data_IF_140981711852
#
_entry.id   IF_140981711852
#
_cell.length_a   1.000
_cell.length_b   1.000
_cell.length_c   1.000
_cell.angle_alpha   90.00
_cell.angle_beta   90.00
_cell.angle_gamma   90.00
#
_symmetry.space_group_name_H-M   'P 1'
#
loop_
_entity.id
_entity.type
_entity.pdbx_description
1 polymer ?
#
# COMPACT_ATOMS: atom_id res chain seq x y z
N UNK A 1 -38.56 -4.60 17.99
CA UNK A 1 -37.58 -5.99 18.80
C UNK A 1 -36.49 -5.63 19.50
N UNK A 2 -36.16 -5.31 20.44
CA UNK A 2 -34.74 -5.23 20.59
C UNK A 2 -34.08 -5.96 20.96
N UNK A 3 -33.17 -6.65 20.27
CA UNK A 3 -32.42 -7.81 20.62
C UNK A 3 -31.36 -7.42 21.65
N UNK A 4 -31.71 -8.33 22.94
CA UNK A 4 -30.52 -7.64 24.28
C UNK A 4 -29.35 -8.78 23.74
N UNK A 5 -28.24 -7.61 23.45
CA UNK A 5 -26.74 -8.19 23.08
C UNK A 5 -26.38 -8.70 24.99
N UNK A 6 -26.54 -10.24 24.91
CA UNK A 6 -25.59 -10.86 25.32
C UNK A 6 -24.37 -10.73 25.44
N UNK A 7 -24.21 -10.46 26.94
CA UNK A 7 -22.44 -10.24 27.15
C UNK A 7 -21.39 -11.15 26.98
N UNK A 8 -21.62 -11.57 25.14
CA UNK A 8 -20.52 -12.25 24.59
C UNK A 8 -19.23 -11.88 24.42
N UNK A 9 -18.33 -12.59 24.33
CA UNK A 9 -16.65 -11.86 24.34
C UNK A 9 -16.59 -10.94 23.51
N UNK A 10 -16.76 -9.73 24.19
CA UNK A 10 -17.41 -8.54 23.26
C UNK A 10 -16.60 -8.29 21.92
N UNK A 11 -15.42 -8.34 22.15
CA UNK A 11 -14.58 -7.85 20.59
C UNK A 11 -14.45 -8.81 19.40
N UNK A 12 -14.19 -9.89 19.57
CA UNK A 12 -14.07 -11.21 18.90
C UNK A 12 -15.63 -11.25 17.84
N UNK A 13 -16.80 -11.12 18.79
CA UNK A 13 -18.22 -11.18 18.07
C UNK A 13 -18.67 -9.73 17.71
N UNK A 14 -18.25 -8.85 18.34
CA UNK A 14 -18.60 -7.59 17.35
C UNK A 14 -17.27 -7.74 15.82
N UNK A 15 -16.36 -7.68 15.71
CA UNK A 15 -15.67 -7.76 14.64
C UNK A 15 -16.71 -9.04 14.27
N UNK A 16 -16.88 -10.17 14.57
CA UNK A 16 -17.53 -11.27 13.43
C UNK A 16 -19.09 -10.77 13.08
N UNK A 17 -19.59 -10.06 14.07
CA UNK A 17 -20.82 -9.54 13.71
C UNK A 17 -20.68 -8.37 12.17
N UNK A 18 -19.48 -7.48 12.42
CA UNK A 18 -19.28 -6.42 11.51
C UNK A 18 -18.45 -7.07 10.74
N UNK A 19 -18.01 -8.32 9.86
CA UNK A 19 -17.31 -9.12 9.13
C UNK A 19 -18.63 -9.63 8.60
N UNK A 20 -19.52 -10.42 8.99
CA UNK A 20 -20.98 -10.70 8.48
C UNK A 20 -22.10 -10.49 7.85
N UNK A 21 -22.21 -9.20 9.04
CA UNK A 21 -23.28 -7.94 8.66
C UNK A 21 -22.58 -6.48 8.15
N UNK A 22 -21.51 -5.95 7.42
CA UNK A 22 -20.68 -4.65 7.80
C UNK A 22 -21.60 -3.37 7.74
N UNK A 23 -22.64 -3.63 6.55
CA UNK A 23 -23.23 -2.71 5.88
C UNK A 23 -24.59 -2.17 7.11
N UNK A 24 -24.49 -3.11 8.13
CA UNK A 24 -25.69 -3.01 9.18
C UNK A 24 -25.84 -2.44 10.30
N UNK A 25 -24.81 -2.39 10.53
CA UNK A 25 -24.04 -1.77 12.17
C UNK A 25 -22.67 -1.27 11.53
N UNK A 26 -22.58 0.17 12.77
CA UNK A 26 -21.47 0.77 13.06
C UNK A 26 -20.78 0.61 14.32
N UNK A 27 -19.80 1.10 15.19
CA UNK A 27 -19.40 0.90 15.99
C UNK A 27 -19.39 2.61 17.09
N UNK A 28 -19.66 2.67 18.53
CA UNK A 28 -20.02 3.81 18.82
C UNK A 28 -20.25 3.45 20.40
N UNK A 29 -19.89 4.42 20.78
CA UNK A 29 -19.55 4.79 22.23
C UNK A 29 -18.46 4.53 23.01
N UNK A 30 -18.27 4.89 24.47
CA UNK A 30 -16.77 4.44 25.19
C UNK A 30 -16.48 2.71 25.33
N UNK A 31 -17.16 2.09 24.92
CA UNK A 31 -17.59 0.62 25.33
C UNK A 31 -17.37 -0.28 23.83
N UNK A 32 -17.56 0.61 22.83
CA UNK A 32 -17.42 -0.21 21.28
C UNK A 32 -18.71 -0.94 20.73
N UNK A 33 -20.08 -0.56 21.60
CA UNK A 33 -21.37 -0.97 21.26
C UNK A 33 -21.44 -0.87 19.87
N UNK A 34 -22.08 -2.02 19.41
CA UNK A 34 -22.96 -1.99 18.10
C UNK A 34 -23.79 -1.28 17.97
N UNK A 35 -23.98 -0.38 17.16
CA UNK A 35 -25.58 0.41 16.64
C UNK A 35 -25.47 0.02 15.00
N UNK A 36 -27.29 -0.90 15.17
CA UNK A 36 -27.62 -0.95 14.01
C UNK A 36 -27.98 0.95 13.05
N UNK A 37 -26.82 0.52 11.60
CA UNK A 37 -26.86 1.40 11.17
C UNK A 37 -28.40 1.35 9.94
N UNK A 38 -29.09 2.23 10.57
CA UNK A 38 -30.64 2.34 10.00
C UNK A 38 -30.75 3.22 9.23
N UNK A 39 -29.81 4.52 8.95
CA UNK A 39 -29.35 5.70 8.54
C UNK A 39 -27.82 6.17 8.07
N UNK A 40 -26.64 4.96 8.01
CA UNK A 40 -25.77 5.05 7.41
C UNK A 40 -26.16 4.41 6.14
N UNK A 41 -25.31 5.09 4.77
CA UNK A 41 -25.32 4.40 3.57
C UNK A 41 -24.77 3.19 3.13
N UNK A 42 -25.79 2.12 2.53
CA UNK A 42 -25.37 0.75 2.62
C UNK A 42 -24.01 0.67 1.69
N UNK A 43 -23.96 1.71 1.01
CA UNK A 43 -22.47 1.49 0.18
C UNK A 43 -21.45 1.82 0.42
N UNK A 44 -21.14 1.78 1.84
CA UNK A 44 -19.57 2.11 2.49
C UNK A 44 -19.45 1.36 3.30
N UNK A 45 -19.17 -0.11 3.66
CA UNK A 45 -19.31 -0.70 4.74
C UNK A 45 -17.20 -0.58 4.96
N UNK A 46 -16.36 -0.59 4.65
CA UNK A 46 -15.22 -0.27 5.07
C UNK A 46 -15.17 0.90 5.92
N UNK A 47 -15.94 2.45 5.68
CA UNK A 47 -15.98 3.42 6.36
C UNK A 47 -16.29 2.91 8.01
N UNK A 48 -17.09 2.27 8.14
CA UNK A 48 -17.29 1.20 9.73
C UNK A 48 -16.37 0.63 10.31
N UNK A 49 -15.30 0.03 9.38
CA UNK A 49 -14.16 -1.30 9.94
C UNK A 49 -12.95 0.20 10.11
N UNK A 50 -13.12 1.11 9.18
CA UNK A 50 -11.42 2.23 9.93
C UNK A 50 -12.20 2.76 10.73
N UNK A 51 -13.67 3.22 11.31
CA UNK A 51 -13.96 3.72 12.37
C UNK A 51 -13.89 2.95 13.88
N UNK A 52 -14.13 1.36 13.26
CA UNK A 52 -13.83 0.26 14.82
C UNK A 52 -12.07 0.38 15.06
N UNK A 53 -11.67 0.26 13.61
CA UNK A 53 -9.74 0.45 14.11
C UNK A 53 -9.54 1.54 15.04
N UNK A 54 -10.26 2.91 14.28
CA UNK A 54 -9.91 3.90 15.06
C UNK A 54 -10.55 4.04 16.40
N UNK A 55 -11.15 3.89 16.85
CA UNK A 55 -12.32 3.38 17.79
C UNK A 55 -11.09 2.23 18.70
N UNK A 56 -10.64 0.83 18.72
CA UNK A 56 -9.94 0.76 19.79
C UNK A 56 -8.49 1.21 19.66
N UNK A 57 -8.00 1.74 18.76
CA UNK A 57 -6.75 2.90 18.69
C UNK A 57 -6.65 3.53 19.46
N UNK A 58 -8.22 4.48 19.99
CA UNK A 58 -8.12 5.40 21.08
C UNK A 58 -8.17 4.88 22.78
N UNK A 59 -8.92 3.99 22.65
CA UNK A 59 -8.75 2.98 24.12
C UNK A 59 -8.13 2.09 24.30
N UNK A 60 -6.91 1.87 23.19
CA UNK A 60 -5.82 1.47 23.58
C UNK A 60 -4.59 2.64 24.42
N UNK A 61 -4.66 3.86 23.31
CA UNK A 61 -3.70 4.88 23.77
C UNK A 61 -4.02 5.01 25.12
N UNK A 62 -5.64 5.67 25.91
CA UNK A 62 -6.01 5.83 26.92
C UNK A 62 -5.20 4.60 28.09
N UNK A 63 -4.48 3.37 27.88
CA UNK A 63 -4.07 2.62 28.32
C UNK A 63 -5.52 1.47 29.59
N UNK A 64 -6.05 1.93 28.84
CA UNK A 64 -7.72 1.34 29.33
C UNK A 64 -8.22 -0.54 29.26
N UNK A 65 -7.14 -0.82 28.12
CA UNK A 65 -7.44 -2.39 27.74
C UNK A 65 -5.96 -3.14 26.89
N UNK A 66 -5.43 -3.81 27.20
CA UNK A 66 -4.82 -4.29 26.75
C UNK A 66 -4.91 -5.40 25.53
N UNK A 67 -6.50 -5.77 25.24
CA UNK A 67 -7.17 -6.36 24.14
C UNK A 67 -7.21 -5.41 23.18
N UNK A 68 -7.41 -4.21 23.28
CA UNK A 68 -7.74 -2.72 22.21
C UNK A 68 -6.50 -3.32 21.53
N UNK A 69 -5.51 -3.30 21.57
CA UNK A 69 -3.97 -3.81 20.54
C UNK A 69 -4.61 -4.79 19.59
N UNK A 70 -5.07 -5.96 20.12
CA UNK A 70 -5.14 -6.88 19.18
C UNK A 70 -6.61 -6.97 18.59
N UNK A 71 -7.58 -5.93 19.04
CA UNK A 71 -8.81 -5.58 18.18
C UNK A 71 -8.34 -5.15 16.81
N UNK A 72 -7.90 -3.80 17.54
CA UNK A 72 -6.95 -2.90 15.93
C UNK A 72 -6.21 -3.56 14.79
N UNK A 73 -5.54 -4.77 15.77
CA UNK A 73 -4.70 -5.40 14.56
C UNK A 73 -5.63 -6.13 13.49
N UNK A 74 -7.03 -7.01 14.44
CA UNK A 74 -7.78 -7.55 13.49
C UNK A 74 -8.52 -6.50 12.50
N UNK A 75 -9.21 -5.45 13.14
CA UNK A 75 -9.89 -4.47 12.36
C UNK A 75 -8.91 -3.64 11.02
N UNK A 76 -7.72 -3.42 10.89
CA UNK A 76 -6.54 -3.70 9.53
C UNK A 76 -6.54 -4.72 9.28
N UNK A 77 -6.86 -6.10 9.29
CA UNK A 77 -6.37 -7.04 8.83
C UNK A 77 -7.94 -7.25 8.39
N UNK A 78 -9.25 -7.15 8.84
CA UNK A 78 -10.24 -7.03 8.48
C UNK A 78 -10.41 -5.90 7.20
N UNK A 79 -10.03 -5.18 7.69
CA UNK A 79 -10.10 -3.27 6.14
C UNK A 79 -9.35 -3.98 5.01
N UNK A 80 -8.14 -4.56 5.36
CA UNK A 80 -7.63 -5.46 4.10
C UNK A 80 -7.84 -6.00 3.29
N UNK A 81 -9.01 -7.17 3.81
CA UNK A 81 -9.22 -8.00 3.40
C UNK A 81 -10.86 -7.87 2.46
N UNK A 82 -11.49 -6.96 3.20
CA UNK A 82 -12.54 -6.09 2.32
C UNK A 82 -12.05 -5.47 1.53
N UNK A 83 -11.23 -4.75 1.40
CA UNK A 83 -10.84 -3.84 0.03
C UNK A 83 -10.26 -4.71 -0.92
N UNK A 84 -9.81 -6.26 -0.94
CA UNK A 84 -9.36 -6.92 -1.41
C UNK A 84 -10.09 -7.88 -2.19
N UNK A 85 -11.11 -7.90 -1.32
CA UNK A 85 -12.39 -8.82 -1.88
C UNK A 85 -12.16 -10.24 -1.18
N UNK A 86 -11.18 -10.55 -0.36
CA UNK A 86 -10.69 -11.65 0.30
C UNK A 86 -12.14 -12.48 0.85
N UNK A 87 -12.03 -13.61 1.12
CA UNK A 87 -12.98 -14.42 2.29
C UNK A 87 -12.64 -13.76 3.61
N UNK A 88 -13.55 -14.17 4.61
CA UNK A 88 -13.67 -13.98 5.88
C UNK A 88 -12.36 -15.25 6.92
N UNK A 89 -12.11 -16.28 6.13
CA UNK A 89 -11.49 -16.91 6.18
C UNK A 89 -9.47 -16.74 5.32
N UNK A 90 -10.07 -16.26 4.27
CA UNK A 90 -8.37 -15.18 4.13
C UNK A 90 -8.24 -13.96 4.83
N UNK A 91 -8.88 -13.38 5.52
CA UNK A 91 -8.78 -12.38 6.19
C UNK A 91 -7.86 -12.58 7.23
N UNK A 92 -7.56 -13.57 7.95
CA UNK A 92 -6.59 -13.82 8.49
C UNK A 92 -5.35 -13.82 8.66
N UNK A 93 -4.88 -13.67 6.94
CA UNK A 93 -3.81 -14.07 6.20
C UNK A 93 -3.19 -12.61 5.41
N UNK A 94 -4.25 -11.77 5.51
CA UNK A 94 -3.83 -10.31 5.05
C UNK A 94 -2.63 -9.80 6.11
N UNK A 95 -1.28 -9.27 5.30
CA UNK A 95 -0.48 -8.64 5.88
C UNK A 95 -0.58 -7.59 7.32
N UNK A 96 -0.44 -7.62 8.02
CA UNK A 96 -0.87 -6.28 9.18
C UNK A 96 0.02 -5.04 8.78
N UNK A 97 1.55 -5.12 8.17
CA UNK A 97 1.83 -4.08 8.01
C UNK A 97 1.26 -3.34 6.50
N UNK A 98 0.96 -4.16 5.63
CA UNK A 98 -0.12 -3.26 4.71
C UNK A 98 -1.18 -2.81 4.79
N UNK A 99 -1.97 -3.19 5.96
CA UNK A 99 -2.83 -2.60 6.66
C UNK A 99 -2.68 -1.60 7.15
N UNK A 100 -1.54 -1.56 7.87
CA UNK A 100 -1.16 -0.34 8.75
C UNK A 100 -0.62 1.30 7.82
N UNK A 101 -0.46 0.44 6.80
CA UNK A 101 0.18 1.52 5.63
C UNK A 101 -0.82 2.44 5.42
N UNK A 102 -1.66 0.95 4.61
CA UNK A 102 -2.99 1.82 3.37
C UNK A 102 -3.92 2.00 4.50
N UNK A 103 -4.15 2.44 5.60
CA UNK A 103 -5.73 2.73 6.31
C UNK A 103 -5.00 4.04 7.36
N UNK A 104 -3.48 4.36 6.39
CA UNK A 104 -2.87 5.43 7.58
C UNK A 104 -2.83 5.11 9.27
N UNK A 105 -2.39 4.44 9.56
CA UNK A 105 -2.28 4.13 11.03
C UNK A 105 -1.62 5.39 11.71
N UNK A 106 -1.78 5.97 13.11
CA UNK A 106 -1.09 6.73 13.38
C UNK A 106 0.49 6.45 13.40
N UNK A 107 1.60 7.47 13.30
CA UNK A 107 2.85 6.91 13.65
C UNK A 107 3.22 6.72 14.56
N UNK A 108 2.59 6.03 15.68
CA UNK A 108 3.22 5.18 17.19
C UNK A 108 2.58 4.16 16.80
N UNK A 109 1.43 4.02 16.37
CA UNK A 109 1.11 2.34 15.81
C UNK A 109 2.25 1.79 14.59
N UNK A 110 2.15 2.64 13.31
CA UNK A 110 2.88 1.87 12.62
C UNK A 110 4.35 1.68 12.96
N UNK A 111 5.08 2.68 13.59
CA UNK A 111 6.55 2.35 14.59
C UNK A 111 6.58 0.91 15.01
N UNK A 112 5.13 0.85 16.03
CA UNK A 112 5.35 -0.33 16.83
C UNK A 112 5.14 -1.51 15.84
N UNK A 113 3.87 -1.67 15.21
CA UNK A 113 3.61 -2.74 13.71
C UNK A 113 5.21 -3.14 12.91
N UNK A 114 5.54 -1.72 12.37
CA UNK A 114 6.95 -2.05 11.75
C UNK A 114 8.38 -2.58 12.94
N UNK A 115 8.52 -2.03 13.98
CA UNK A 115 9.58 -2.36 14.76
C UNK A 115 9.23 -4.49 15.23
N UNK A 116 7.62 -4.61 15.29
CA UNK A 116 7.25 -6.12 15.58
C UNK A 116 7.81 -6.75 14.44
N UNK A 117 7.54 -6.38 12.95
CA UNK A 117 7.64 -6.80 12.06
C UNK A 117 8.69 -7.71 11.83
N UNK A 118 9.09 -9.22 10.96
CA UNK A 118 10.07 -9.52 10.65
C UNK A 118 10.27 -9.47 9.57
N UNK A 119 11.82 -9.60 8.70
CA UNK A 119 12.44 -9.73 7.54
C UNK A 119 10.98 -10.36 6.52
N UNK A 120 10.58 -11.64 6.78
CA UNK A 120 9.75 -12.43 5.99
C UNK A 120 8.42 -11.41 5.61
N UNK A 121 8.12 -10.76 7.34
CA UNK A 121 6.79 -9.59 6.93
C UNK A 121 6.81 -8.33 6.06
N UNK A 122 8.09 -8.12 5.62
CA UNK A 122 8.29 -7.18 4.71
C UNK A 122 8.27 -7.48 3.37
N UNK A 123 8.41 -9.07 3.13
CA UNK A 123 8.79 -9.72 1.55
C UNK A 123 7.30 -10.02 1.70
N UNK A 124 5.87 -10.41 2.20
CA UNK A 124 4.78 -10.43 2.24
C UNK A 124 4.22 -9.64 1.28
N UNK A 125 3.53 -10.26 0.35
CA UNK A 125 2.24 -9.35 -0.92
C UNK A 125 0.96 -9.57 -0.34
N UNK A 126 0.35 -8.75 0.15
CA UNK A 126 -0.89 -9.06 -0.28
C UNK A 126 -1.88 -9.70 -1.54
N UNK A 127 -3.04 -10.19 -1.33
CA UNK A 127 -3.92 -10.40 -2.14
C UNK A 127 -3.89 -10.10 -4.17
N UNK A 128 -3.35 -9.21 -3.89
CA UNK A 128 -2.93 -7.85 -5.00
C UNK A 128 -1.44 -7.81 -5.43
N UNK A 129 -1.12 -8.92 -4.88
CA UNK A 129 0.58 -8.75 -5.34
C UNK A 129 1.21 -8.01 -4.50
N UNK A 130 0.48 -6.79 -3.97
CA UNK A 130 1.35 -5.76 -3.28
C UNK A 130 2.15 -5.61 -2.47
N UNK A 131 3.56 -5.51 -2.59
CA UNK A 131 4.69 -5.44 -1.02
C UNK A 131 4.12 -3.99 -0.68
N UNK A 132 4.43 -4.52 0.73
CA UNK A 132 4.41 -3.02 1.63
C UNK A 132 5.10 -2.01 1.41
N UNK A 133 6.40 -2.08 0.61
CA UNK A 133 7.03 -0.86 0.06
C UNK A 133 5.74 -0.33 -1.37
N UNK A 134 5.40 -1.42 -2.22
CA UNK A 134 4.25 -0.46 -3.12
C UNK A 134 2.95 0.09 -2.61
N UNK A 135 2.37 -0.60 -1.44
CA UNK A 135 1.30 -0.60 -0.61
C UNK A 135 1.73 1.38 -0.52
N UNK A 136 2.60 1.50 0.53
CA UNK A 136 3.56 3.15 0.12
C UNK A 136 3.59 3.79 -0.24
N UNK A 137 4.28 3.24 -1.58
CA UNK A 137 4.08 4.62 -3.11
C UNK A 137 2.84 4.58 -3.54
N UNK A 138 1.66 3.80 -3.36
CA UNK A 138 0.15 4.22 -3.86
C UNK A 138 -0.19 5.04 -2.72
N UNK A 139 0.21 4.70 -1.46
CA UNK A 139 -0.43 6.23 -0.17
C UNK A 139 0.03 6.93 -0.60
N UNK A 140 1.52 7.46 -0.40
CA UNK A 140 2.11 8.59 -0.77
C UNK A 140 1.35 9.03 -1.75
N UNK A 141 0.97 8.60 -3.57
CA UNK A 141 0.19 9.28 -4.49
C UNK A 141 -0.63 9.36 -4.18
N UNK A 142 -1.19 8.98 -3.29
CA UNK A 142 -2.76 9.18 -3.27
C UNK A 142 -2.76 10.43 -2.45
N UNK A 143 -1.89 10.43 -1.24
CA UNK A 143 -2.01 11.65 -0.24
C UNK A 143 -1.60 13.28 -0.90
N UNK A 144 -1.04 13.32 -1.88
CA UNK A 144 -0.55 14.22 -3.01
C UNK A 144 -1.62 14.83 -3.70
N UNK A 145 -2.81 13.68 -3.09
CA UNK A 145 -4.34 14.22 -4.45
C UNK A 145 -4.80 14.69 -3.86
N UNK A 146 -5.12 14.98 -2.29
CA UNK A 146 -5.62 15.23 -1.35
C UNK A 146 -5.51 16.19 -0.81
N UNK A 147 -5.92 17.72 -0.88
CA UNK A 147 -5.48 18.90 -0.07
C UNK A 147 -6.30 18.60 1.28
N UNK A 148 -6.88 17.85 1.47
CA UNK A 148 -7.68 17.53 3.23
C UNK A 148 -6.44 17.08 3.96
N UNK A 149 -5.59 16.86 4.11
CA UNK A 149 -4.08 15.44 4.21
C UNK A 149 -3.81 15.76 5.90
N UNK A 150 -4.21 15.33 6.65
CA UNK A 150 -4.14 15.16 8.47
C UNK A 150 -2.77 15.29 8.57
N UNK A 151 -2.21 16.90 8.91
CA UNK A 151 -0.72 16.69 9.55
C UNK A 151 -0.79 15.93 10.84
N UNK A 152 -1.36 14.88 11.55
CA UNK A 152 -0.85 14.00 12.13
C UNK A 152 -0.59 12.44 11.64
N UNK A 153 -1.75 12.76 10.03
CA UNK A 153 -0.97 11.11 9.67
C UNK A 153 0.26 11.09 9.10
N UNK A 154 0.58 9.66 8.86
CA UNK A 154 1.81 9.52 9.04
C UNK A 154 2.40 10.22 7.72
N UNK A 155 3.29 10.93 7.43
CA UNK A 155 3.80 11.43 6.65
C UNK A 155 4.57 10.35 5.66
N UNK A 156 3.94 9.98 4.49
CA UNK A 156 4.36 8.99 3.60
C UNK A 156 5.94 8.82 3.43
N UNK A 157 6.74 9.61 3.09
CA UNK A 157 7.72 9.63 2.64
C UNK A 157 8.35 9.53 3.96
N UNK A 158 7.92 9.37 5.05
CA UNK A 158 8.50 8.85 6.32
C UNK A 158 8.81 6.89 6.11
N UNK A 159 7.57 7.00 5.65
CA UNK A 159 7.36 5.26 5.35
C UNK A 159 8.23 4.42 4.94
N UNK A 160 8.09 5.34 3.30
CA UNK A 160 9.00 4.81 2.23
C UNK A 160 10.40 5.20 2.88
N UNK A 161 10.92 6.41 3.84
CA UNK A 161 12.15 6.18 4.62
C UNK A 161 12.85 4.95 5.04
N UNK A 162 11.86 4.74 6.01
CA UNK A 162 11.87 3.63 6.93
C UNK A 162 11.84 2.16 6.47
N UNK A 163 10.92 2.11 5.17
CA UNK A 163 11.21 0.58 4.46
C UNK A 163 12.54 0.67 3.61
N UNK A 164 13.11 1.49 3.35
CA UNK A 164 14.36 1.76 2.39
C UNK A 164 15.55 1.48 3.51
N UNK A 165 15.43 2.03 4.90
CA UNK A 165 16.57 1.85 5.73
C UNK A 165 17.13 0.80 5.53
N UNK A 166 18.67 0.59 5.54
CA UNK A 166 19.31 -0.71 5.82
C UNK A 166 19.99 -0.70 7.02
N UNK A 167 20.11 0.72 7.55
CA UNK A 167 20.50 0.87 8.89
C UNK A 167 19.96 -0.19 9.79
N UNK A 168 18.77 -0.92 9.94
CA UNK A 168 18.24 -1.38 10.63
C UNK A 168 18.33 -2.88 10.92
N UNK A 169 20.05 -3.27 10.16
CA UNK A 169 20.58 -4.81 9.97
C UNK A 169 20.05 -5.74 9.06
N UNK A 170 20.02 -5.04 7.77
CA UNK A 170 20.23 -5.73 6.24
C UNK A 170 18.51 -5.87 5.77
N UNK A 171 18.08 -5.25 6.48
CA UNK A 171 16.59 -5.31 5.70
C UNK A 171 16.44 -4.72 4.83
N UNK A 172 17.02 -3.54 3.86
CA UNK A 172 17.23 -2.66 2.78
C UNK A 172 17.55 -3.95 1.63
N UNK A 173 18.01 -5.11 2.18
CA UNK A 173 18.50 -6.50 1.39
C UNK A 173 17.63 -7.40 0.60
N UNK A 174 15.93 -7.12 1.47
CA UNK A 174 14.89 -8.08 1.80
C UNK A 174 13.80 -7.67 1.04
N UNK A 175 13.63 -6.27 1.17
CA UNK A 175 12.23 -5.51 0.53
C UNK A 175 12.63 -5.44 -0.96
N UNK A 176 14.05 -5.39 -1.30
CA UNK A 176 14.78 -5.34 -2.62
C UNK A 176 13.42 -5.52 -3.56
N UNK A 177 13.38 -7.33 -3.94
CA UNK A 177 13.03 -7.52 -4.49
C UNK A 177 12.33 -8.87 -4.40
N UNK A 178 10.86 -8.77 -3.68
CA UNK A 178 9.84 -9.61 -4.54
C UNK A 178 9.73 -9.87 -6.00
N UNK A 179 10.46 -9.84 -6.33
CA UNK A 179 10.61 -10.71 -7.71
C UNK A 179 9.76 -12.01 -7.70
N UNK A 180 9.61 -12.40 -6.59
CA UNK A 180 8.97 -14.46 -6.37
C UNK A 180 7.37 -14.20 -6.53
N UNK A 181 6.87 -13.31 -7.01
CA UNK A 181 5.18 -14.14 -6.60
C UNK A 181 5.03 -14.91 -7.52
N UNK A 182 4.39 -16.17 -7.16
CA UNK A 182 4.08 -17.32 -7.92
C UNK A 182 3.38 -17.04 -9.51
N UNK A 183 4.06 -18.08 -10.60
CA UNK A 183 3.33 -18.05 -11.69
C UNK A 183 2.49 -19.06 -11.29
N UNK A 184 1.40 -18.66 -11.03
CA UNK A 184 -0.03 -18.99 -10.42
C UNK A 184 -1.10 -19.03 -11.30
N UNK A 185 -0.54 -18.07 -12.84
CA UNK A 185 -1.19 -18.20 -13.92
C UNK A 185 -2.12 -16.73 -13.82
N UNK A 186 -2.45 -16.38 -13.21
CA UNK A 186 -3.21 -14.95 -13.19
C UNK A 186 -2.00 -13.37 -13.31
N UNK A 187 -2.01 -12.83 -14.29
CA UNK A 187 -1.32 -11.78 -14.51
C UNK A 187 -0.70 -11.18 -13.36
N UNK A 188 -0.21 -11.09 -12.28
CA UNK A 188 0.69 -11.17 -11.13
C UNK A 188 1.74 -10.41 -12.17
N UNK A 189 1.99 -9.26 -12.63
CA UNK A 189 2.78 -8.40 -13.37
C UNK A 189 3.79 -7.61 -11.96
N UNK A 190 4.87 -8.39 -12.17
CA UNK A 190 6.39 -7.93 -11.17
C UNK A 190 6.24 -6.38 -11.46
N UNK A 191 6.12 -5.37 -10.62
CA UNK A 191 6.48 -4.02 -11.56
C UNK A 191 7.26 -3.83 -9.88
N UNK A 192 8.98 -3.52 -10.48
CA UNK A 192 9.22 -2.60 -9.65
C UNK A 192 9.12 -1.45 -8.82
N UNK A 193 9.57 -1.07 -7.73
CA UNK A 193 8.62 -0.13 -7.08
C UNK A 193 9.01 1.42 -7.62
N UNK A 194 10.51 1.39 -8.18
CA UNK A 194 10.45 2.52 -9.07
C UNK A 194 9.57 2.72 -10.28
N UNK A 195 9.13 1.68 -11.20
CA UNK A 195 8.19 1.83 -11.96
C UNK A 195 6.55 2.24 -11.42
N UNK A 196 6.59 1.39 -10.64
CA UNK A 196 5.13 1.81 -9.88
C UNK A 196 4.71 3.76 -9.61
N UNK A 197 5.83 4.25 -8.73
CA UNK A 197 6.47 5.46 -8.41
C UNK A 197 6.07 6.45 -9.65
N UNK A 198 6.58 6.18 -10.69
CA UNK A 198 6.68 6.91 -11.84
C UNK A 198 5.26 6.60 -12.45
N UNK A 199 4.71 5.66 -12.84
CA UNK A 199 3.44 5.35 -13.19
C UNK A 199 2.29 5.94 -12.75
N UNK A 200 2.36 6.19 -10.99
CA UNK A 200 1.71 7.33 -9.83
C UNK A 200 1.72 8.65 -9.78
N UNK A 201 2.83 9.30 -10.80
CA UNK A 201 3.48 10.60 -10.90
C UNK A 201 4.12 10.76 -9.92
N UNK A 202 4.93 9.93 -8.76
CA UNK A 202 5.38 10.97 -7.49
C UNK A 202 6.51 11.24 -8.15
N UNK A 203 7.07 12.68 -7.31
CA UNK A 203 7.82 13.59 -7.37
C UNK A 203 9.10 13.04 -6.74
N UNK A 204 10.54 13.75 -7.16
CA UNK A 204 11.71 12.81 -6.00
C UNK A 204 11.33 13.54 -4.80
N UNK A 205 10.64 14.45 -4.66
CA UNK A 205 10.59 14.85 -2.79
C UNK A 205 9.45 14.12 -2.52
N UNK A 206 7.91 13.52 -3.05
CA UNK A 206 7.46 12.19 -2.76
C UNK A 206 8.11 10.98 -2.43
N UNK A 207 9.46 10.94 -1.97
CA UNK A 207 10.51 9.54 -1.67
C UNK A 207 10.74 9.06 -3.15
N UNK A 208 10.42 9.51 -4.29
CA UNK A 208 10.85 8.80 -5.74
C UNK A 208 12.41 8.85 -5.11
N UNK A 209 13.09 10.07 -4.78
CA UNK A 209 14.59 9.83 -4.87
C UNK A 209 15.23 8.75 -3.52
N UNK A 210 14.59 8.52 -2.40
CA UNK A 210 15.03 7.55 -1.81
C UNK A 210 14.65 6.33 -2.42
N UNK A 211 13.28 5.94 -3.48
CA UNK A 211 13.56 4.87 -3.98
C UNK A 211 14.52 4.75 -4.76
N UNK A 212 14.89 5.43 -5.84
CA UNK A 212 16.25 5.57 -6.20
C UNK A 212 17.72 5.69 -6.12
N UNK A 213 17.46 6.22 -4.59
CA UNK A 213 18.42 5.61 -3.85
C UNK A 213 18.91 4.52 -3.27
N UNK A 214 18.00 3.58 -3.11
CA UNK A 214 18.39 2.65 -2.25
C UNK A 214 18.40 1.89 -3.60
N UNK A 215 17.76 2.21 -4.89
CA UNK A 215 17.90 1.09 -5.98
C UNK A 215 18.48 1.60 -7.53
N UNK A 216 19.52 1.89 -7.32
CA UNK A 216 20.39 2.65 -8.53
C UNK A 216 20.10 1.79 -10.09
N UNK A 217 19.96 0.54 -9.55
CA UNK A 217 20.26 -0.70 -10.61
C UNK A 217 18.63 -1.12 -11.19
N UNK A 218 17.70 -0.42 -10.67
CA UNK A 218 16.43 -0.73 -11.34
C UNK A 218 16.49 0.39 -12.32
N UNK A 219 17.16 1.26 -12.55
CA UNK A 219 16.54 2.17 -13.52
C UNK A 219 17.13 1.72 -14.79
N UNK A 220 18.02 0.83 -14.95
CA UNK A 220 17.82 0.37 -16.08
C UNK A 220 17.16 -1.40 -16.82
N UNK A 221 16.33 -1.19 -15.28
CA UNK A 221 15.51 -2.91 -16.05
C UNK A 221 14.53 -2.06 -16.80
N UNK A 222 13.90 -2.69 -17.44
CA UNK A 222 12.89 -2.29 -18.46
C UNK A 222 11.54 -3.26 -17.94
N UNK A 223 10.18 -2.06 -17.71
CA UNK A 223 9.05 -2.39 -16.92
C UNK A 223 8.53 -3.19 -17.91
N UNK A 224 7.80 -4.55 -17.41
CA UNK A 224 7.78 -5.73 -18.08
C UNK A 224 6.11 -5.42 -19.15
N UNK A 225 5.51 -4.46 -18.66
CA UNK A 225 4.13 -4.50 -19.57
C UNK A 225 4.17 -3.29 -21.02
N UNK A 226 5.20 -2.45 -20.71
CA UNK A 226 5.59 -0.79 -21.43
C UNK A 226 7.35 -1.30 -22.35
N UNK A 227 8.13 -2.19 -21.72
CA UNK A 227 8.88 -2.45 -22.05
C UNK A 227 10.38 -1.28 -22.34
N UNK A 228 9.69 -0.22 -21.44
CA UNK A 228 10.96 0.85 -21.36
C UNK A 228 11.14 1.06 -19.68
N UNK A 229 12.54 1.46 -19.86
CA UNK A 229 13.42 2.00 -18.70
C UNK A 229 12.31 3.30 -17.60
N UNK A 230 12.69 3.07 -16.26
CA UNK A 230 12.10 4.37 -15.77
C UNK A 230 12.05 5.73 -16.38
N UNK A 231 13.23 6.46 -16.77
CA UNK A 231 13.28 7.61 -17.49
C UNK A 231 12.51 7.30 -18.89
N UNK A 232 12.55 6.50 -19.37
CA UNK A 232 11.10 6.53 -21.00
C UNK A 232 10.00 6.31 -20.64
N UNK A 233 9.98 5.79 -19.41
CA UNK A 233 8.39 5.39 -18.80
C UNK A 233 7.86 6.91 -18.57
N UNK A 234 8.53 7.34 -18.02
CA UNK A 234 8.34 8.57 -17.26
C UNK A 234 7.92 9.82 -18.51
N UNK A 235 8.92 10.05 -19.42
CA UNK A 235 8.64 10.81 -20.58
C UNK A 235 7.96 10.69 -21.52
N UNK A 236 7.16 8.64 -21.67
CA UNK A 236 5.83 8.59 -22.22
C UNK A 236 4.33 8.89 -21.37
N UNK A 237 4.55 8.74 -19.78
CA UNK A 237 3.59 8.80 -18.82
C UNK A 237 3.37 10.43 -19.02
N UNK A 238 1.88 11.09 -18.97
CA UNK A 238 1.42 11.87 -19.11
C UNK A 238 2.24 12.61 -17.43
N UNK A 239 1.98 12.24 -16.85
CA UNK A 239 2.37 12.69 -15.07
C UNK A 239 3.57 13.10 -14.65
N UNK A 240 4.48 12.25 -15.29
CA UNK A 240 5.88 13.34 -15.15
C UNK A 240 6.77 14.47 -15.10
N UNK A 241 6.97 15.16 -14.41
CA UNK A 241 7.38 16.31 -14.78
C UNK A 241 8.99 15.89 -15.60
N UNK A 242 9.46 16.96 -16.64
CA UNK A 242 10.66 16.64 -17.08
C UNK A 242 11.57 16.78 -16.43
N UNK A 243 11.66 17.99 -15.04
CA UNK A 243 12.94 17.73 -13.92
C UNK A 243 12.90 16.27 -13.36
N UNK A 244 11.75 15.47 -12.91
CA UNK A 244 12.08 14.06 -12.66
C UNK A 244 13.25 13.42 -14.03
N UNK A 245 12.48 13.41 -15.02
CA UNK A 245 13.37 12.31 -16.07
C UNK A 245 15.02 12.58 -16.31
N UNK A 246 15.14 14.20 -16.09
CA UNK A 246 16.26 15.01 -16.21
C UNK A 246 17.28 14.24 -14.90
N UNK A 247 16.49 14.42 -13.85
CA UNK A 247 17.29 13.88 -12.33
C UNK A 247 17.51 12.35 -12.43
N UNK A 248 16.93 11.47 -13.24
CA UNK A 248 16.98 9.77 -13.23
C UNK A 248 18.13 9.77 -14.03
N UNK A 249 18.10 10.71 -15.21
CA UNK A 249 19.20 10.74 -16.41
C UNK A 249 20.72 10.57 -15.87
N UNK A 250 20.36 11.83 -14.48
CA UNK A 250 21.63 12.47 -14.00
C UNK A 250 22.35 11.37 -12.91
N UNK A 251 21.25 10.83 -11.91
CA UNK A 251 21.57 9.49 -11.54
C UNK A 251 22.51 8.03 -12.35
N UNK A 252 22.07 8.46 -13.60
CA UNK A 252 22.34 7.12 -14.10
C UNK A 252 22.97 7.55 -15.77
N UNK A 253 23.57 7.95 -15.78
CA UNK A 253 24.42 8.77 -17.28
C UNK A 253 24.91 7.41 -18.41
N UNK A 254 25.23 6.59 -17.79
CA UNK A 254 25.13 5.51 -18.74
C UNK A 254 23.92 5.04 -19.18
N UNK A 255 22.59 5.47 -18.75
CA UNK A 255 21.82 5.08 -19.16
C UNK A 255 21.05 5.56 -20.73
N UNK A 256 21.94 6.82 -21.15
CA UNK A 256 21.95 7.38 -22.38
C UNK A 256 22.80 6.66 -23.54
N UNK A 257 23.93 5.93 -23.21
CA UNK A 257 24.55 5.14 -23.86
C UNK A 257 23.90 4.34 -24.24
N UNK A 258 22.63 3.41 -23.33
CA UNK A 258 22.13 2.51 -23.47
C UNK A 258 20.72 2.68 -24.70
N UNK A 259 19.95 4.02 -24.39
CA UNK A 259 19.08 4.68 -25.28
C UNK A 259 19.46 4.70 -26.97
N UNK A 260 21.02 5.17 -26.88
CA UNK A 260 21.48 5.22 -28.35
C UNK A 260 22.10 4.16 -28.93
N UNK A 261 22.07 2.83 -28.16
CA UNK A 261 22.59 1.97 -28.61
C UNK A 261 21.68 0.79 -29.02
N UNK A 262 20.37 1.15 -29.01
CA UNK A 262 19.25 0.58 -29.76
C UNK A 262 19.28 0.82 -31.40
N UNK A 263 19.74 -0.13 -32.01
CA UNK A 263 19.70 -0.20 -33.42
C UNK A 263 18.77 -0.61 -34.30
N UNK A 264 18.34 0.71 -34.47
CA UNK A 264 17.46 0.22 -35.85
C UNK A 264 16.69 -0.90 -36.13
N UNK A 265 17.24 -1.49 -35.96
CA UNK A 265 17.21 -3.00 -36.37
C UNK A 265 16.23 -4.37 -36.26
N UNK A 266 15.63 -4.09 -35.28
CA UNK A 266 14.17 -5.12 -34.37
C UNK A 266 13.36 -4.36 -33.77
N UNK A 267 13.46 -2.74 -33.38
CA UNK A 267 12.16 -2.72 -32.78
C UNK A 267 11.28 -1.98 -33.32
N UNK A 268 11.21 -1.74 -34.39
CA UNK A 268 10.56 -1.17 -35.57
C UNK A 268 9.07 -2.34 -36.15
N UNK A 269 9.56 -4.06 -35.73
CA UNK A 269 8.93 -4.40 -36.07
C UNK A 269 7.93 -5.18 -35.55
N UNK A 270 8.08 -4.85 -33.94
CA UNK A 270 7.32 -5.65 -33.12
C UNK A 270 5.90 -4.71 -32.14
N UNK A 271 6.18 -3.03 -32.34
CA UNK A 271 4.99 -2.61 -32.17
C UNK A 271 3.96 -2.52 -33.18
N UNK A 272 2.56 -3.06 -32.92
CA UNK A 272 1.29 -2.77 -33.30
C UNK A 272 1.14 -1.55 -33.71
N UNK A 273 1.32 -1.60 -34.90
CA UNK A 273 0.59 -0.27 -36.21
C UNK A 273 -0.34 0.08 -35.28
N UNK A 274 -0.53 1.52 -34.47
CA UNK A 274 -2.02 1.90 -33.95
C UNK A 274 -2.41 2.62 -35.75
N UNK A 275 -3.47 1.84 -36.00
CA UNK A 275 -4.65 2.25 -37.05
C UNK A 275 -4.89 3.93 -36.95
N UNK A 276 -4.47 4.28 -38.55
CA UNK A 276 -4.73 5.90 -38.31
C UNK A 276 -6.24 6.27 -38.35
N UNK A 277 -6.79 6.49 -37.32
CA UNK A 277 -7.99 6.72 -37.19
C UNK A 277 -8.74 6.78 -35.81
N UNK A 278 -8.28 7.72 -34.87
CA UNK A 278 -9.29 7.45 -34.12
C UNK A 278 -9.12 9.52 -33.76
#
# INVERSE_FOLDING_TARGET
MEVAAEKSNLPTDVLRILLENGHRYGVGGSEGQLFSNSEYDEEHPMSNIIAVASFYREDWESGRDLRAWQNFCLALKAAGAFRSCLSTEDMWNYPLLHGAIEFGARKVFFDRIFCASTTEDLKKVDALGRSPLNVAIEMAAKAKCDENYDEDSIHFGSVLKLLLDDQQGGYSRLARISMNCHDDGSNGRRFLPVHNALKLGLSLDDGLEDIVNAYPDALSVPDPESNLIPCLQSAVGAKAKVAVIYQLIMKRPDLIAILCKSPTSGWCEQFPTIPPNC
#
